data_IF_367688074369
#
_entry.id   IF_367688074369
#
_cell.length_a   1.000
_cell.length_b   1.000
_cell.length_c   1.000
_cell.angle_alpha   90.00
_cell.angle_beta   90.00
_cell.angle_gamma   90.00
#
_symmetry.space_group_name_H-M   'P 1'
#
loop_
_entity.id
_entity.type
_entity.pdbx_description
1 polymer ?
#
# COMPACT_ATOMS: atom_id res chain seq x y z
N UNK A 1 49.20 8.65 -57.25
CA UNK A 1 50.46 9.22 -56.10
C UNK A 1 49.93 9.64 -54.71
N UNK A 2 50.64 8.99 -54.16
CA UNK A 2 50.42 10.05 -52.44
C UNK A 2 49.41 10.82 -51.58
N UNK A 3 49.25 10.42 -50.67
CA UNK A 3 49.16 10.80 -49.54
C UNK A 3 48.68 11.85 -48.91
N UNK A 4 48.28 11.90 -47.38
CA UNK A 4 48.51 12.99 -46.58
C UNK A 4 47.11 13.04 -46.11
N UNK A 5 46.23 12.34 -44.69
CA UNK A 5 46.67 12.21 -43.59
C UNK A 5 47.75 13.59 -42.99
N UNK A 6 46.70 14.32 -41.79
CA UNK A 6 47.38 14.57 -40.99
C UNK A 6 45.94 15.60 -39.98
N UNK A 7 45.64 15.63 -39.20
CA UNK A 7 45.47 15.49 -37.84
C UNK A 7 44.83 16.99 -37.91
N UNK A 8 43.60 17.09 -37.00
CA UNK A 8 43.17 18.33 -35.80
C UNK A 8 41.97 17.15 -35.23
N UNK A 9 42.02 16.81 -34.04
CA UNK A 9 42.54 16.39 -32.56
C UNK A 9 40.58 17.01 -31.84
N UNK A 10 40.58 16.07 -31.07
CA UNK A 10 39.67 15.91 -29.94
C UNK A 10 38.56 16.92 -29.43
N UNK A 11 37.50 16.31 -29.51
CA UNK A 11 36.52 15.85 -28.50
C UNK A 11 35.40 15.33 -28.30
N UNK A 12 35.81 14.15 -27.56
CA UNK A 12 34.68 13.18 -27.08
C UNK A 12 35.35 11.92 -26.08
N UNK A 13 36.06 12.21 -25.30
CA UNK A 13 35.60 11.48 -24.28
C UNK A 13 35.04 11.68 -23.01
N UNK A 14 34.44 10.47 -22.40
CA UNK A 14 33.53 10.60 -21.71
C UNK A 14 31.91 10.13 -21.66
N UNK A 15 31.57 9.42 -22.28
CA UNK A 15 30.33 8.85 -21.67
C UNK A 15 30.70 8.24 -20.90
N UNK A 16 30.08 9.20 -19.56
CA UNK A 16 29.93 8.65 -17.91
C UNK A 16 29.27 7.37 -17.81
N UNK A 17 30.43 6.51 -17.38
CA UNK A 17 29.60 5.28 -16.17
C UNK A 17 28.18 5.83 -16.34
N UNK A 18 27.28 4.88 -17.00
CA UNK A 18 25.63 4.71 -16.36
C UNK A 18 26.04 4.27 -15.44
N UNK A 19 26.12 4.86 -14.14
CA UNK A 19 25.19 4.78 -13.22
C UNK A 19 24.34 4.45 -12.77
N UNK A 20 23.60 2.79 -12.93
CA UNK A 20 22.95 2.07 -12.56
C UNK A 20 22.76 2.93 -11.37
N UNK A 21 21.40 3.50 -10.92
CA UNK A 21 20.78 3.61 -10.04
C UNK A 21 20.06 2.04 -9.92
N UNK A 22 21.15 1.41 -9.42
CA UNK A 22 20.72 0.00 -8.36
C UNK A 22 20.06 0.81 -7.15
N UNK A 23 18.66 1.07 -7.23
CA UNK A 23 17.84 1.37 -5.99
C UNK A 23 18.74 0.56 -4.52
N UNK A 24 18.66 1.39 -3.97
CA UNK A 24 19.49 0.34 -2.06
C UNK A 24 18.35 -1.00 -2.31
N UNK A 25 19.03 -1.90 -2.35
CA UNK A 25 18.04 -3.49 -1.84
C UNK A 25 18.09 -2.88 -0.18
N UNK A 26 16.58 -2.80 -0.13
CA UNK A 26 16.36 -2.62 1.51
C UNK A 26 16.70 -3.49 2.39
N UNK A 27 17.12 -4.06 3.34
CA UNK A 27 17.62 -5.12 4.11
C UNK A 27 16.54 -4.90 4.86
N UNK A 28 15.83 -6.37 5.11
CA UNK A 28 14.85 -6.79 5.78
C UNK A 28 15.33 -6.63 7.23
N UNK A 29 14.64 -5.84 8.57
CA UNK A 29 15.30 -5.82 9.93
C UNK A 29 14.68 -6.55 10.70
N UNK A 30 15.09 -7.75 11.27
CA UNK A 30 14.90 -8.41 12.37
C UNK A 30 14.36 -7.26 13.76
N UNK A 31 13.34 -7.90 14.28
CA UNK A 31 11.95 -6.97 15.33
C UNK A 31 11.76 -8.18 16.44
N UNK A 32 12.27 -8.07 17.46
CA UNK A 32 11.49 -8.75 18.77
C UNK A 32 10.32 -8.84 18.99
N UNK A 33 9.11 -9.50 19.28
CA UNK A 33 8.47 -9.21 19.61
C UNK A 33 7.85 -8.45 20.33
N UNK A 34 8.41 -8.17 21.33
CA UNK A 34 8.08 -6.85 22.58
C UNK A 34 8.76 -5.48 22.20
N UNK A 35 9.61 -5.54 20.91
CA UNK A 35 9.91 -4.16 20.17
C UNK A 35 8.47 -3.77 19.42
N UNK A 36 8.37 -5.28 18.67
CA UNK A 36 7.12 -4.60 17.82
C UNK A 36 5.77 -4.06 18.22
N UNK A 37 5.26 -4.81 19.55
CA UNK A 37 4.18 -4.56 20.81
C UNK A 37 4.33 -2.40 20.92
N UNK A 38 5.47 -2.35 21.01
CA UNK A 38 5.51 -0.92 21.17
C UNK A 38 6.10 -0.08 19.99
N UNK A 39 6.65 -0.49 18.72
CA UNK A 39 6.22 -0.06 17.79
C UNK A 39 4.87 0.19 16.89
N UNK A 40 4.39 -0.75 17.30
CA UNK A 40 3.01 -0.58 16.66
C UNK A 40 2.62 0.51 16.83
N UNK A 41 2.13 0.05 18.95
CA UNK A 41 1.24 1.44 19.52
C UNK A 41 2.01 2.70 18.92
N UNK A 42 3.03 2.74 18.27
CA UNK A 42 3.33 4.14 18.30
C UNK A 42 2.94 4.45 16.96
N UNK A 43 2.88 3.38 15.79
CA UNK A 43 2.41 3.72 14.67
C UNK A 43 1.15 3.88 14.94
N UNK A 44 0.01 3.34 15.49
CA UNK A 44 -1.27 3.90 15.69
C UNK A 44 -1.47 4.92 16.44
N UNK A 45 -0.52 5.66 17.37
CA UNK A 45 -0.52 7.21 17.61
C UNK A 45 -0.40 7.87 16.31
N UNK A 46 1.03 8.42 15.44
CA UNK A 46 1.13 8.39 14.24
C UNK A 46 -0.21 8.56 13.53
N UNK A 47 -0.88 7.28 13.21
CA UNK A 47 -2.05 7.21 12.20
C UNK A 47 -3.20 7.98 13.11
N UNK A 48 -3.10 8.41 14.66
CA UNK A 48 -4.41 8.97 14.71
C UNK A 48 -4.31 10.16 14.90
N UNK A 49 -3.22 10.57 15.17
CA UNK A 49 -3.10 11.90 15.27
C UNK A 49 -2.84 12.80 13.77
N UNK A 50 -2.46 12.00 12.94
CA UNK A 50 -2.72 12.51 11.15
C UNK A 50 -4.03 12.55 10.93
N UNK A 51 -5.00 11.62 11.47
CA UNK A 51 -6.51 11.30 10.91
C UNK A 51 -7.57 12.71 11.90
N UNK A 52 -6.79 12.88 12.86
CA UNK A 52 -7.46 14.49 14.23
C UNK A 52 -6.92 15.67 13.19
N UNK A 53 -5.64 15.47 12.62
CA UNK A 53 -4.78 16.96 12.20
C UNK A 53 -5.49 17.32 10.82
N UNK A 54 -6.18 15.91 10.32
CA UNK A 54 -6.73 16.34 9.21
C UNK A 54 -9.05 16.38 9.63
N UNK A 55 -8.93 16.77 10.45
CA UNK A 55 -10.16 16.32 10.86
C UNK A 55 -11.37 15.68 10.76
N UNK A 56 -11.17 14.24 9.99
CA UNK A 56 -11.54 13.04 9.20
C UNK A 56 -11.98 12.79 11.11
N UNK A 57 -14.04 12.68 10.45
CA UNK A 57 -14.92 12.11 11.99
C UNK A 57 -14.78 10.32 11.41
N UNK A 58 -14.47 10.02 12.91
CA UNK A 58 -14.46 8.51 12.48
C UNK A 58 -14.69 7.68 14.04
N UNK A 59 -15.08 6.40 13.56
CA UNK A 59 -15.13 5.40 14.52
C UNK A 59 -14.17 4.63 14.97
N UNK A 60 -13.44 4.40 16.00
CA UNK A 60 -11.87 3.26 15.94
C UNK A 60 -12.44 2.50 16.79
N UNK A 61 -11.83 1.44 16.57
CA UNK A 61 -11.68 0.07 16.76
C UNK A 61 -10.96 -0.64 16.54
N UNK A 62 -9.83 -1.66 17.47
CA UNK A 62 -8.90 -2.48 17.28
C UNK A 62 -8.53 -3.82 17.88
N UNK A 63 -8.19 -5.18 17.25
CA UNK A 63 -8.04 -5.85 17.58
C UNK A 63 -6.68 -6.89 17.63
N UNK A 64 -6.34 -7.22 18.75
CA UNK A 64 -4.98 -7.99 18.49
C UNK A 64 -5.11 -10.25 18.74
N UNK A 65 -4.05 -10.06 18.06
CA UNK A 65 -3.96 -11.71 18.32
C UNK A 65 -2.51 -12.16 18.57
N UNK A 66 -1.81 -13.16 19.55
CA UNK A 66 -0.85 -13.45 20.22
C UNK A 66 -0.22 -12.52 21.08
N UNK A 67 -1.63 -11.69 21.68
CA UNK A 67 -0.67 -11.04 23.33
C UNK A 67 -1.33 -12.02 24.64
N UNK A 68 -1.43 -13.13 23.96
CA UNK A 68 -1.32 -13.83 25.19
C UNK A 68 -0.52 -14.26 26.59
N UNK A 69 -0.53 -14.04 27.81
CA UNK A 69 0.45 -14.11 28.65
C UNK A 69 1.14 -15.72 28.58
N UNK A 70 0.89 -16.27 28.00
CA UNK A 70 1.47 -17.52 27.71
C UNK A 70 1.33 -18.13 26.27
N UNK A 71 2.00 -17.23 25.09
CA UNK A 71 2.04 -17.39 23.93
C UNK A 71 3.35 -17.40 23.65
N UNK A 72 3.84 -18.62 23.21
CA UNK A 72 5.74 -18.76 22.55
C UNK A 72 6.25 -17.10 22.16
N UNK A 73 7.07 -16.71 22.36
CA UNK A 73 7.92 -16.00 22.13
C UNK A 73 8.16 -16.32 20.35
N UNK A 74 7.52 -16.62 19.96
CA UNK A 74 8.13 -17.39 18.27
C UNK A 74 6.59 -17.30 17.90
N UNK A 75 5.49 -17.05 18.80
CA UNK A 75 4.24 -17.11 18.24
C UNK A 75 4.17 -15.65 17.71
N UNK A 76 3.50 -15.73 16.02
CA UNK A 76 3.58 -14.15 15.38
C UNK A 76 2.52 -13.12 16.47
N UNK A 77 2.90 -11.99 16.26
CA UNK A 77 1.69 -10.67 17.04
C UNK A 77 1.16 -10.05 15.95
N UNK A 78 0.08 -10.11 15.64
CA UNK A 78 -0.96 -9.31 15.04
C UNK A 78 -1.65 -8.34 15.65
N UNK A 79 -1.99 -7.18 15.20
CA UNK A 79 -2.22 -6.21 15.34
C UNK A 79 -3.18 -5.39 14.50
N UNK A 80 -4.04 -5.26 14.57
CA UNK A 80 -5.39 -4.51 13.40
C UNK A 80 -6.33 -3.17 13.79
N UNK A 81 -5.44 -2.46 13.29
CA UNK A 81 -6.82 -1.04 13.86
C UNK A 81 -8.04 -1.07 12.47
N UNK A 82 -9.08 -0.78 12.49
CA UNK A 82 -10.70 -0.49 11.68
C UNK A 82 -11.04 0.43 12.15
N UNK A 83 -11.16 1.44 11.14
CA UNK A 83 -10.86 2.81 11.32
C UNK A 83 -12.73 3.28 10.19
N UNK A 84 -13.73 3.65 10.68
CA UNK A 84 -14.81 3.82 10.05
C UNK A 84 -15.19 5.09 9.91
N UNK A 85 -14.79 5.79 8.64
CA UNK A 85 -15.03 6.73 8.67
C UNK A 85 -16.42 7.65 8.21
N UNK A 86 -16.86 8.53 9.29
CA UNK A 86 -18.64 9.06 9.25
C UNK A 86 -18.63 10.07 8.01
N UNK A 87 -18.42 9.78 6.48
CA UNK A 87 -18.68 10.05 5.29
C UNK A 87 -20.05 9.08 4.61
N UNK A 88 -20.55 9.74 4.20
CA UNK A 88 -21.80 9.00 3.09
C UNK A 88 -21.15 8.80 1.77
N UNK A 89 -21.08 7.95 1.21
CA UNK A 89 -21.18 6.32 2.43
C UNK A 89 -20.27 6.03 3.08
N UNK A 90 -20.40 5.36 4.20
CA UNK A 90 -19.55 4.71 5.11
C UNK A 90 -18.48 4.21 4.51
N UNK A 91 -17.24 4.65 4.81
CA UNK A 91 -16.18 3.96 4.41
C UNK A 91 -14.96 3.08 5.32
N UNK A 92 -14.69 2.39 5.28
CA UNK A 92 -13.37 1.35 6.23
C UNK A 92 -12.02 1.62 5.64
N UNK A 93 -11.46 2.27 6.28
CA UNK A 93 -9.89 2.46 6.29
C UNK A 93 -9.45 0.70 7.86
N UNK A 94 -8.50 0.12 7.10
CA UNK A 94 -8.11 -1.35 7.79
C UNK A 94 -6.70 -1.48 7.57
N UNK A 95 -6.11 -1.41 9.41
CA UNK A 95 -4.54 -1.49 9.20
C UNK A 95 -4.13 -2.29 9.60
N UNK A 96 -3.55 -3.77 8.95
CA UNK A 96 -2.92 -4.43 9.99
C UNK A 96 -1.15 -4.73 9.87
N UNK A 97 -0.67 -4.44 11.25
CA UNK A 97 0.32 -5.08 11.28
C UNK A 97 0.86 -6.14 11.67
N UNK A 98 1.89 -6.78 11.53
CA UNK A 98 2.25 -8.44 11.61
C UNK A 98 3.65 -8.31 11.84
N UNK A 99 4.40 -9.04 13.07
CA UNK A 99 5.52 -9.81 13.16
C UNK A 99 5.24 -11.42 13.19
N UNK A 100 6.23 -11.51 12.26
CA UNK A 100 6.38 -12.97 12.03
C UNK A 100 7.66 -13.44 11.08
N UNK A 101 8.05 -14.48 12.18
CA UNK A 101 9.15 -14.94 12.10
C UNK A 101 10.39 -13.65 12.21
N UNK A 102 10.27 -12.55 13.39
CA UNK A 102 10.66 -11.29 13.56
C UNK A 102 10.75 -10.15 12.29
N UNK A 103 9.82 -10.05 11.52
CA UNK A 103 10.26 -9.14 10.77
C UNK A 103 8.60 -8.26 10.39
N UNK A 104 8.90 -7.20 10.82
CA UNK A 104 7.90 -6.22 10.95
C UNK A 104 7.21 -6.04 9.47
N UNK A 105 5.59 -6.30 9.17
CA UNK A 105 4.75 -5.99 8.18
C UNK A 105 4.06 -5.26 8.51
N UNK A 106 2.91 -4.80 7.39
CA UNK A 106 1.83 -4.28 7.14
C UNK A 106 0.84 -4.64 6.08
N UNK A 107 -0.06 -4.10 6.69
CA UNK A 107 -1.66 -4.05 5.36
C UNK A 107 -2.30 -3.17 5.66
N UNK A 108 -1.72 -1.93 4.87
CA UNK A 108 -3.02 -0.98 4.59
C UNK A 108 -3.86 -0.88 3.77
N UNK A 109 -5.37 -0.44 4.07
CA UNK A 109 -6.41 -0.40 2.74
C UNK A 109 -7.50 0.32 3.21
N UNK A 110 -7.94 1.45 2.22
CA UNK A 110 -9.35 1.96 2.11
C UNK A 110 -10.50 0.56 1.42
N UNK A 111 -11.95 0.57 1.82
CA UNK A 111 -13.10 -0.33 1.29
C UNK A 111 -14.01 0.88 1.09
N UNK A 112 -14.58 0.89 -0.35
CA UNK A 112 -15.81 1.54 -0.40
C UNK A 112 -16.54 0.67 -0.87
N UNK A 113 -17.94 0.70 -0.59
CA UNK A 113 -19.43 0.29 -0.91
C UNK A 113 -19.69 1.46 -2.08
N UNK A 114 -20.26 0.46 -3.05
CA UNK A 114 -20.36 1.73 -4.19
C UNK A 114 -21.82 0.82 -4.49
N UNK A 115 -23.14 1.64 -4.96
CA UNK A 115 -23.93 0.46 -5.69
C UNK A 115 -24.23 0.21 -6.99
N UNK A 116 -23.44 0.93 -7.80
CA UNK A 116 -23.19 0.80 -9.62
C UNK A 116 -21.83 0.53 -9.60
N UNK A 117 -21.15 0.02 -10.81
CA UNK A 117 -20.02 -0.10 -11.01
C UNK A 117 -19.39 0.96 -11.55
N UNK A 118 -20.51 1.97 -12.23
CA UNK A 118 -19.96 3.19 -12.73
C UNK A 118 -19.73 4.29 -11.66
N UNK A 119 -19.92 3.99 -10.24
CA UNK A 119 -19.43 5.01 -9.06
C UNK A 119 -18.01 4.28 -8.15
N UNK A 120 -17.93 3.23 -9.03
CA UNK A 120 -16.51 3.00 -8.23
C UNK A 120 -15.37 3.57 -9.40
N UNK A 121 -15.14 4.48 -8.33
CA UNK A 121 -14.32 5.47 -9.08
C UNK A 121 -13.21 6.31 -7.98
N UNK A 122 -12.76 5.95 -6.71
CA UNK A 122 -11.95 6.06 -6.11
C UNK A 122 -10.61 6.66 -6.74
N UNK A 123 -10.18 7.60 -5.76
CA UNK A 123 -9.37 8.31 -5.98
C UNK A 123 -8.41 9.16 -5.02
N UNK A 124 -7.17 8.46 -5.05
CA UNK A 124 -5.76 9.16 -4.01
C UNK A 124 -6.13 10.33 -3.15
N UNK A 125 -6.52 11.88 -4.00
CA UNK A 125 -6.43 12.92 -4.09
C UNK A 125 -7.70 12.97 -2.55
N UNK A 126 -9.00 12.44 -2.70
CA UNK A 126 -9.98 12.57 -1.87
C UNK A 126 -9.86 11.80 -0.69
N UNK A 127 -8.71 10.65 -0.81
CA UNK A 127 -8.36 10.15 0.88
C UNK A 127 -6.77 10.23 0.85
N UNK A 128 -6.77 11.28 1.07
CA UNK A 128 -4.58 12.06 0.56
C UNK A 128 -4.47 11.60 2.11
N UNK A 129 -5.19 11.43 3.36
CA UNK A 129 -4.67 10.66 4.47
C UNK A 129 -3.88 9.25 4.48
N UNK A 130 -4.57 8.36 3.27
CA UNK A 130 -4.65 7.24 3.22
C UNK A 130 -3.21 6.80 2.36
N UNK A 131 -2.67 7.83 1.67
CA UNK A 131 -1.71 7.81 1.33
C UNK A 131 -0.50 8.37 2.22
N UNK A 132 -0.72 9.12 2.97
CA UNK A 132 0.13 9.48 4.27
C UNK A 132 0.67 8.47 4.93
N UNK A 133 -0.89 7.44 5.06
CA UNK A 133 -0.15 6.45 5.91
C UNK A 133 0.49 5.52 5.41
N UNK A 134 0.26 5.07 3.90
CA UNK A 134 0.91 4.61 3.23
C UNK A 134 2.53 4.65 3.56
N UNK A 135 2.89 5.99 3.52
CA UNK A 135 4.36 6.45 3.18
C UNK A 135 4.84 6.51 4.95
N UNK A 136 3.48 6.84 5.48
CA UNK A 136 4.12 6.76 7.26
C UNK A 136 4.66 5.62 7.75
N UNK A 137 3.78 4.36 7.47
CA UNK A 137 4.39 2.91 7.50
C UNK A 137 5.19 1.90 7.07
N UNK A 138 5.40 2.69 5.75
CA UNK A 138 6.38 1.51 4.68
C UNK A 138 7.76 3.18 4.30
N UNK A 139 8.55 1.76 4.36
CA UNK A 139 9.84 2.62 3.77
C UNK A 139 10.24 3.07 2.85
N UNK A 140 9.10 2.63 2.14
CA UNK A 140 8.96 3.08 0.29
C UNK A 140 7.93 4.05 0.34
N UNK A 141 8.16 4.96 -0.41
CA UNK A 141 6.96 6.19 -0.94
C UNK A 141 6.16 5.73 -1.68
N UNK A 142 4.86 5.73 -1.86
CA UNK A 142 4.03 5.64 -2.99
C UNK A 142 3.46 7.14 -3.39
N UNK A 143 3.71 7.63 -4.81
CA UNK A 143 3.24 8.79 -5.16
C UNK A 143 1.62 8.66 -6.09
N UNK A 144 1.12 9.76 -5.32
CA UNK A 144 -0.65 10.02 -5.76
C UNK A 144 -0.86 10.07 -7.54
N UNK A 145 0.15 10.12 -8.17
CA UNK A 145 0.46 8.84 -9.94
C UNK A 145 0.36 7.89 -9.46
N UNK A 146 0.97 7.16 -8.83
CA UNK A 146 1.25 5.61 -9.16
C UNK A 146 -0.07 4.90 -8.61
N UNK A 147 -0.26 5.24 -7.81
CA UNK A 147 -1.90 5.28 -6.99
C UNK A 147 -3.10 4.97 -8.27
N UNK A 148 -3.17 6.70 -8.48
CA UNK A 148 -4.29 7.05 -9.44
C UNK A 148 -3.98 6.14 -10.77
N UNK A 149 -2.63 5.74 -11.18
CA UNK A 149 -2.46 5.32 -12.38
C UNK A 149 -3.01 3.50 -12.59
N UNK A 150 -3.02 3.12 -11.19
CA UNK A 150 -3.20 1.84 -11.01
C UNK A 150 -4.60 1.53 -11.00
N UNK A 151 -5.58 2.25 -10.28
CA UNK A 151 -6.63 2.66 -10.29
C UNK A 151 -7.53 2.76 -10.99
N UNK A 152 -7.01 4.11 -12.62
CA UNK A 152 -8.03 4.08 -13.82
C UNK A 152 -7.48 2.95 -14.34
N UNK A 153 -6.44 2.53 -14.56
CA UNK A 153 -5.86 1.06 -15.16
C UNK A 153 -7.26 -0.21 -15.34
N UNK A 154 -6.99 -0.27 -14.17
CA UNK A 154 -7.85 -1.66 -13.22
C UNK A 154 -9.32 -0.75 -13.63
N UNK A 155 -10.03 0.01 -13.82
CA UNK A 155 -11.65 0.58 -13.91
C UNK A 155 -11.76 0.94 -15.54
N UNK A 156 -10.99 0.93 -16.59
CA UNK A 156 -11.04 1.02 -17.52
C UNK A 156 -11.83 -0.47 -17.97
N UNK A 157 -12.63 -0.41 -18.72
CA UNK A 157 -13.00 -1.12 -19.72
C UNK A 157 -14.33 -2.47 -18.47
N UNK A 158 -14.25 -1.54 -17.59
CA UNK A 158 -14.99 -2.46 -16.04
C UNK A 158 -16.59 -2.33 -16.47
N UNK A 159 -17.00 -1.44 -16.39
CA UNK A 159 -18.58 -1.07 -16.69
C UNK A 159 -19.06 -2.31 -17.85
N UNK A 160 -18.42 -2.20 -18.97
CA UNK A 160 -18.66 -2.57 -20.36
C UNK A 160 -18.81 -4.36 -19.97
N UNK A 161 -17.56 -4.49 -19.22
CA UNK A 161 -17.06 -5.80 -18.66
C UNK A 161 -18.67 -6.41 -18.33
N UNK A 162 -18.58 -5.51 -17.04
CA UNK A 162 -20.37 -6.30 -16.16
C UNK A 162 -21.35 -6.41 -16.78
N UNK A 163 -21.57 -5.31 -17.76
CA UNK A 163 -22.89 -4.74 -18.44
C UNK A 163 -23.40 -6.65 -19.53
N UNK A 164 -21.83 -7.06 -19.60
CA UNK A 164 -22.01 -7.89 -20.49
C UNK A 164 -22.02 -9.26 -20.29
N UNK A 165 -21.67 -9.13 -18.88
CA UNK A 165 -21.78 -10.46 -18.10
C UNK A 165 -22.31 -10.31 -16.49
N UNK A 166 -23.52 -10.86 -16.21
CA UNK A 166 -24.73 -10.23 -15.55
C UNK A 166 -24.31 -11.32 -14.14
N UNK A 167 -23.48 -12.14 -13.42
CA UNK A 167 -23.31 -13.03 -13.07
C UNK A 167 -22.17 -13.05 -11.52
N UNK A 168 -21.04 -12.57 -12.09
CA UNK A 168 -19.54 -12.17 -11.39
C UNK A 168 -18.67 -11.06 -11.67
N UNK A 169 -18.41 -10.29 -11.00
CA UNK A 169 -17.02 -9.39 -11.37
C UNK A 169 -16.47 -9.41 -10.67
N UNK A 170 -14.94 -9.61 -10.88
CA UNK A 170 -13.82 -9.34 -10.11
C UNK A 170 -12.72 -8.51 -10.88
N UNK A 171 -12.30 -7.66 -10.61
CA UNK A 171 -10.64 -7.36 -11.59
C UNK A 171 -9.88 -6.58 -10.15
N UNK A 172 -8.82 -7.21 -9.89
CA UNK A 172 -7.98 -7.04 -9.68
C UNK A 172 -6.32 -6.78 -10.38
N UNK A 173 -5.70 -5.41 -10.05
CA UNK A 173 -4.45 -5.48 -10.59
C UNK A 173 -3.10 -4.63 -8.99
N UNK A 174 -1.83 -5.19 -9.62
CA UNK A 174 -0.98 -5.10 -8.34
C UNK A 174 -0.01 -4.58 -9.22
N UNK A 175 0.99 -3.19 -8.14
CA UNK A 175 2.17 -3.30 -8.64
C UNK A 175 2.86 -3.25 -7.38
N UNK A 176 4.19 -3.80 -7.63
CA UNK A 176 5.42 -4.31 -7.28
C UNK A 176 6.23 -3.26 -7.43
N UNK A 177 7.03 -2.79 -6.40
CA UNK A 177 7.80 -1.92 -5.66
C UNK A 177 9.28 -2.56 -5.75
N UNK A 178 9.63 -4.34 -5.67
CA UNK A 178 10.54 -4.60 -5.39
C UNK A 178 11.22 -4.96 -6.80
N UNK A 179 12.97 -5.43 -7.21
CA UNK A 179 12.78 -5.88 -8.40
C UNK A 179 12.70 -7.60 -8.62
N UNK A 180 12.82 -7.92 -7.60
CA UNK A 180 12.90 -9.47 -7.43
C UNK A 180 11.07 -10.49 -7.69
N UNK A 181 10.29 -9.45 -7.62
CA UNK A 181 9.07 -9.67 -7.24
C UNK A 181 8.46 -10.71 -6.19
N UNK A 182 9.52 -11.12 -5.02
CA UNK A 182 9.74 -12.00 -4.32
C UNK A 182 9.07 -11.23 -3.20
N UNK A 183 8.07 -10.58 -3.10
CA UNK A 183 8.09 -9.70 -2.12
C UNK A 183 8.43 -8.53 -1.43
N UNK A 184 8.19 -7.17 -0.85
CA UNK A 184 8.61 -6.66 -0.17
C UNK A 184 7.56 -5.43 0.14
N UNK A 185 6.81 -4.53 -0.94
CA UNK A 185 6.03 -3.95 -1.57
C UNK A 185 4.68 -3.86 -1.88
N UNK A 186 3.61 -4.11 -2.56
CA UNK A 186 2.64 -4.08 -3.28
C UNK A 186 1.48 -3.27 -3.25
N UNK A 187 1.45 -2.58 -4.13
CA UNK A 187 0.03 -1.87 -3.98
C UNK A 187 -1.01 -2.36 -4.91
N UNK A 188 -2.29 -2.53 -4.63
CA UNK A 188 -3.18 -3.01 -4.73
C UNK A 188 -4.32 -2.55 -4.94
N UNK A 189 -5.23 -2.51 -6.21
CA UNK A 189 -6.32 -2.03 -6.16
C UNK A 189 -7.18 -2.91 -6.92
N UNK A 190 -8.61 -3.07 -6.23
CA UNK A 190 -9.26 -4.22 -6.61
C UNK A 190 -10.60 -3.69 -6.70
N UNK A 191 -11.77 -4.28 -7.48
CA UNK A 191 -13.12 -4.03 -7.56
C UNK A 191 -13.86 -5.41 -7.77
N UNK A 192 -14.72 -5.51 -6.79
CA UNK A 192 -15.38 -7.15 -6.41
C UNK A 192 -17.19 -6.27 -6.65
N UNK A 193 -17.79 -7.58 -7.12
CA UNK A 193 -19.53 -7.20 -7.16
C UNK A 193 -19.73 -8.35 -5.60
N UNK A 194 -20.17 -8.31 -4.68
CA UNK A 194 -20.11 -8.68 -3.43
C UNK A 194 -21.80 -8.84 -3.23
N UNK A 195 -21.76 -10.26 -3.78
CA UNK A 195 -23.05 -11.21 -3.86
C UNK A 195 -23.93 -11.36 -2.49
N UNK A 196 -22.89 -10.78 -1.57
CA UNK A 196 -23.48 -11.22 -0.03
C UNK A 196 -24.05 -9.88 0.93
N UNK A 197 -23.67 -9.36 0.19
CA UNK A 197 -24.33 -7.61 1.10
C UNK A 197 -25.88 -7.52 0.27
N UNK A 198 -26.46 -6.74 1.25
CA UNK A 198 -28.18 -6.84 1.36
C UNK A 198 -27.88 -5.03 1.69
N UNK A 199 -28.46 -4.42 1.10
CA UNK A 199 -27.76 -4.42 -0.57
C UNK A 199 -27.02 -4.61 -1.57
N UNK A 200 -27.54 -5.34 -2.03
CA UNK A 200 -25.83 -6.02 -3.37
C UNK A 200 -25.23 -4.90 -3.65
N UNK A 201 -23.89 -4.25 -3.50
CA UNK A 201 -22.67 -3.43 -3.80
C UNK A 201 -21.74 -3.93 -4.70
N UNK A 202 -21.04 -2.98 -5.11
CA UNK A 202 -19.57 -3.05 -5.37
C UNK A 202 -18.32 -2.84 -4.80
N UNK A 203 -17.60 -3.56 -4.41
CA UNK A 203 -16.13 -3.00 -3.20
C UNK A 203 -15.31 -3.08 -4.06
N UNK A 204 -15.09 -1.55 -4.24
CA UNK A 204 -13.68 -1.08 -4.37
C UNK A 204 -12.80 -0.85 -3.20
N UNK A 205 -11.53 -1.38 -3.00
CA UNK A 205 -10.80 -1.30 -2.28
C UNK A 205 -9.42 -0.68 -3.18
N UNK A 206 -8.49 0.04 -2.40
CA UNK A 206 -7.15 0.51 -2.56
C UNK A 206 -6.49 -0.21 -1.12
N UNK A 207 -5.36 -1.23 -1.46
CA UNK A 207 -3.99 -1.65 -0.26
C UNK A 207 -2.70 -1.52 -1.02
N UNK A 208 -2.39 -1.30 0.52
CA UNK A 208 -0.66 -1.15 0.18
C UNK A 208 -0.11 -2.18 1.45
N UNK A 209 0.62 -3.10 0.78
CA UNK A 209 1.64 -3.98 1.56
C UNK A 209 2.65 -3.98 1.56
N UNK A 210 3.72 -4.80 2.93
CA UNK A 210 5.13 -4.80 2.56
C UNK A 210 5.38 -4.67 4.10
N UNK A 211 6.80 -4.46 4.44
CA UNK A 211 7.72 -4.05 5.00
C UNK A 211 7.49 -3.17 6.12
N UNK A 212 7.35 -2.64 7.13
CA UNK A 212 7.27 -1.51 7.95
C UNK A 212 8.60 -0.58 7.99
N UNK A 213 8.63 0.46 7.98
CA UNK A 213 9.56 1.72 8.11
C UNK A 213 10.30 0.65 9.42
N UNK A 214 11.57 1.29 9.52
CA UNK A 214 12.26 0.94 10.58
C UNK A 214 12.17 1.93 11.73
N UNK A 215 11.50 1.61 12.98
CA UNK A 215 11.51 2.70 14.18
C UNK A 215 12.80 1.98 14.99
N UNK A 216 13.46 3.39 15.43
CA UNK A 216 14.38 3.53 16.22
C UNK A 216 13.87 3.09 17.58
N UNK A 217 14.15 1.57 18.47
CA UNK A 217 13.54 1.71 20.01
C UNK A 217 14.14 2.98 21.01
N UNK A 218 12.87 4.11 21.38
CA UNK A 218 13.44 4.32 22.18
C UNK A 218 13.82 4.06 23.86
#
# INVERSE_FOLDING_TARGET
MKKRLCVLLAATLIFTTFGGCGKPQVETVEVAKADSIVNFASYKEDIIALLDKAKVNYDFSEFFVGDEKNAPEASPYFYVMKIVLKDEPDREISIGFNNDDRIESFTASITVSQPTIGECDLNIRDYSYLRKIFNLVSEIEVSAFDCNRLMRSTRRGSKEQYESNTDAFYKKKERFFSQDKTETWVLQYSIYYNTTSDPLVFEETLAFKGNLAPRTAS
#
